data_IF_023991793952
#
_entry.id   IF_023991793952
#
_cell.length_a   1.000
_cell.length_b   1.000
_cell.length_c   1.000
_cell.angle_alpha   90.00
_cell.angle_beta   90.00
_cell.angle_gamma   90.00
#
_symmetry.space_group_name_H-M   'P 1'
#
loop_
_entity.id
_entity.type
_entity.pdbx_description
1 polymer ?
#
# COMPACT_ATOMS: atom_id res chain seq x y z
N UNK A 1 -24.05 -7.99 -0.80
CA UNK A 1 -25.01 -8.38 0.30
C UNK A 1 -25.19 -10.12 0.63
N UNK A 2 -25.06 -10.92 -0.94
CA UNK A 2 -25.55 -12.42 -0.89
C UNK A 2 -24.05 -12.79 -0.18
N UNK A 3 -22.62 -12.70 -0.10
CA UNK A 3 -21.70 -13.32 0.06
C UNK A 3 -21.55 -12.96 1.85
N UNK A 4 -22.14 -11.80 2.73
CA UNK A 4 -21.78 -11.66 3.63
C UNK A 4 -22.96 -12.31 4.20
N UNK A 5 -24.31 -12.69 3.86
CA UNK A 5 -25.50 -13.66 4.16
C UNK A 5 -25.19 -14.67 3.98
N UNK A 6 -24.19 -15.47 2.88
CA UNK A 6 -24.31 -16.85 2.81
C UNK A 6 -22.95 -17.17 3.79
N UNK A 7 -21.91 -16.09 4.40
CA UNK A 7 -20.82 -16.43 5.20
C UNK A 7 -21.29 -16.26 7.13
N UNK A 8 -22.52 -15.34 7.10
CA UNK A 8 -23.21 -15.45 8.60
C UNK A 8 -22.46 -13.76 9.06
N UNK A 9 -22.23 -12.95 8.29
CA UNK A 9 -22.07 -11.86 8.64
C UNK A 9 -22.93 -10.63 9.44
N UNK A 10 -23.10 -10.29 10.59
CA UNK A 10 -23.48 -9.56 11.02
C UNK A 10 -23.74 -8.47 10.45
N UNK A 11 -24.80 -7.93 10.20
CA UNK A 11 -24.90 -6.00 10.56
C UNK A 11 -24.28 -5.53 9.24
N UNK A 12 -24.40 -5.86 7.95
CA UNK A 12 -23.70 -5.93 6.92
C UNK A 12 -23.60 -3.90 6.88
N UNK A 13 -22.98 -3.11 6.72
CA UNK A 13 -22.73 -1.82 5.88
C UNK A 13 -22.17 -1.56 4.73
N UNK A 14 -22.72 -1.15 3.82
CA UNK A 14 -22.13 -0.57 2.67
C UNK A 14 -21.51 0.99 2.45
N UNK A 15 -20.56 0.61 2.19
CA UNK A 15 -19.49 2.28 1.64
C UNK A 15 -19.42 2.30 0.09
N UNK A 16 -20.05 2.90 -0.18
CA UNK A 16 -20.13 3.11 -2.20
C UNK A 16 -19.34 4.33 -2.53
N UNK A 17 -18.76 4.78 -2.98
CA UNK A 17 -18.12 6.05 -3.96
C UNK A 17 -17.90 5.93 -5.39
N UNK A 18 -19.88 5.59 -5.45
CA UNK A 18 -19.84 6.58 -6.96
C UNK A 18 -19.14 7.26 -8.16
N UNK A 19 -18.70 7.15 -9.51
CA UNK A 19 -17.86 8.06 -9.83
C UNK A 19 -16.76 8.57 -9.61
N UNK A 20 -16.18 8.27 -8.37
CA UNK A 20 -15.04 8.10 -7.68
C UNK A 20 -13.88 7.33 -8.77
N UNK A 21 -12.28 8.26 -8.61
CA UNK A 21 -11.34 7.50 -9.71
C UNK A 21 -10.91 6.68 -8.58
N UNK A 22 -10.65 5.08 -8.89
CA UNK A 22 -9.47 4.67 -8.01
C UNK A 22 -8.40 4.95 -7.55
N UNK A 23 -8.34 5.82 -8.24
CA UNK A 23 -6.53 5.97 -8.22
C UNK A 23 -5.99 7.15 -7.01
N UNK A 24 -7.48 7.77 -6.13
CA UNK A 24 -7.44 8.33 -5.03
C UNK A 24 -8.30 7.06 -3.93
N UNK A 25 -7.53 7.26 -2.85
CA UNK A 25 -8.42 7.03 -1.59
C UNK A 25 -8.79 7.76 -0.93
N UNK A 26 -9.09 9.23 -1.18
CA UNK A 26 -9.30 10.43 -0.82
C UNK A 26 -11.55 10.56 -1.35
N UNK A 27 -11.86 9.45 -0.57
CA UNK A 27 -13.23 9.02 -1.47
C UNK A 27 -14.02 8.99 0.31
N UNK A 28 -15.14 9.86 0.12
CA UNK A 28 -16.32 10.07 1.21
C UNK A 28 -16.80 8.71 1.56
N UNK A 29 -16.85 7.82 1.03
CA UNK A 29 -17.25 6.22 1.54
C UNK A 29 -16.06 5.61 2.35
N UNK A 30 -14.77 5.54 1.46
CA UNK A 30 -13.88 4.82 2.13
C UNK A 30 -13.36 5.55 3.32
N UNK A 31 -13.18 7.01 3.38
CA UNK A 31 -12.86 7.72 4.41
C UNK A 31 -13.89 7.16 6.02
N UNK A 32 -15.02 7.34 5.84
CA UNK A 32 -16.19 6.97 6.84
C UNK A 32 -15.52 5.37 7.16
N UNK A 33 -15.59 4.58 6.16
CA UNK A 33 -15.38 3.51 6.53
C UNK A 33 -14.06 2.98 7.43
N UNK A 34 -12.54 4.17 7.25
CA UNK A 34 -11.70 3.95 7.90
C UNK A 34 -11.71 4.95 9.12
N UNK A 35 -12.35 5.49 9.23
CA UNK A 35 -12.97 6.46 10.44
C UNK A 35 -13.74 5.49 11.67
N UNK A 36 -14.50 4.33 11.10
CA UNK A 36 -15.14 3.37 11.54
C UNK A 36 -14.11 2.47 12.03
N UNK A 37 -13.45 2.18 11.37
CA UNK A 37 -12.52 1.76 11.52
C UNK A 37 -11.33 1.63 12.63
N UNK A 38 -10.46 2.66 13.00
CA UNK A 38 -10.26 3.44 13.97
C UNK A 38 -10.92 3.47 14.92
N UNK A 39 -12.42 3.79 15.10
CA UNK A 39 -12.83 4.02 16.54
C UNK A 39 -13.73 2.06 16.73
N UNK A 40 -12.89 1.37 16.05
CA UNK A 40 -13.01 -0.19 16.35
C UNK A 40 -14.54 -0.55 16.03
N UNK A 41 -15.22 -0.39 15.09
CA UNK A 41 -16.25 -0.61 15.03
C UNK A 41 -16.85 -1.14 13.86
N UNK A 42 -15.35 -1.73 13.19
CA UNK A 42 -15.36 -2.47 11.97
C UNK A 42 -15.18 -3.62 12.44
N UNK A 43 -15.44 -5.00 12.17
CA UNK A 43 -14.46 -6.33 12.46
C UNK A 43 -13.94 -6.64 10.82
N UNK A 44 -15.20 -6.81 10.00
CA UNK A 44 -14.56 -7.81 8.90
C UNK A 44 -14.47 -6.12 7.50
N UNK A 45 -13.83 -6.46 6.34
CA UNK A 45 -13.63 -5.75 5.41
C UNK A 45 -13.99 -6.57 4.16
N UNK A 46 -15.09 -6.63 3.74
CA UNK A 46 -15.10 -7.46 2.42
C UNK A 46 -15.48 -6.96 1.08
N UNK A 47 -14.58 -6.51 0.07
CA UNK A 47 -14.75 -6.09 -0.77
C UNK A 47 -14.79 -7.25 -2.20
N UNK A 48 -15.22 -7.07 -3.63
CA UNK A 48 -15.35 -7.82 -4.44
C UNK A 48 -14.17 -8.22 -4.62
N UNK A 49 -13.19 -7.69 -5.17
CA UNK A 49 -12.00 -7.75 -5.74
C UNK A 49 -10.99 -6.52 -5.13
N UNK A 50 -9.61 -6.81 -5.11
CA UNK A 50 -8.44 -5.67 -4.83
C UNK A 50 -8.41 -4.45 -5.51
N UNK A 51 -9.19 -4.55 -6.54
CA UNK A 51 -9.20 -3.14 -7.38
C UNK A 51 -10.22 -2.44 -6.73
N UNK A 52 -11.06 -3.06 -6.21
CA UNK A 52 -12.20 -1.70 -5.68
C UNK A 52 -11.38 -0.84 -5.06
N UNK A 53 -10.67 -1.70 -3.88
CA UNK A 53 -9.67 -1.13 -2.49
C UNK A 53 -9.55 0.66 -3.63
N UNK A 54 -8.42 0.30 -4.30
CA UNK A 54 -7.65 1.11 -5.37
C UNK A 54 -6.52 0.71 -5.85
N UNK A 55 -6.41 1.77 -7.14
CA UNK A 55 -5.43 1.06 -7.74
C UNK A 55 -3.83 1.73 -7.64
N UNK A 56 -3.69 2.51 -6.37
CA UNK A 56 -2.26 2.82 -5.75
C UNK A 56 -1.99 1.12 -4.49
N UNK A 57 -1.00 0.34 -5.16
CA UNK A 57 -0.90 -0.58 -4.76
C UNK A 57 0.23 -0.19 -3.37
N UNK A 58 0.80 0.35 -3.14
CA UNK A 58 1.59 1.02 -2.17
C UNK A 58 0.48 1.15 -0.37
N UNK A 59 -0.56 1.76 -0.89
CA UNK A 59 -1.41 2.14 -0.11
C UNK A 59 -2.37 1.01 -0.13
N UNK A 60 -2.89 0.27 -0.88
CA UNK A 60 -3.58 -1.32 -0.59
C UNK A 60 -2.64 -2.13 0.22
N UNK A 61 -1.78 -2.27 -0.35
CA UNK A 61 -0.66 -3.20 0.68
C UNK A 61 -0.46 -1.95 2.12
N UNK A 62 -0.67 -1.15 2.40
CA UNK A 62 -0.50 -0.43 3.82
C UNK A 62 -1.66 -0.82 4.28
N UNK A 63 -2.65 -0.60 4.13
CA UNK A 63 -4.16 -1.04 4.62
C UNK A 63 -4.29 -2.21 4.83
N UNK A 64 -3.99 -3.05 4.28
CA UNK A 64 -4.24 -4.63 4.20
C UNK A 64 -3.31 -5.20 4.90
N UNK A 65 -1.90 -5.31 5.32
CA UNK A 65 -0.71 -5.61 5.94
C UNK A 65 -0.69 -4.91 7.16
N UNK A 66 -0.62 -3.79 7.24
CA UNK A 66 -0.60 -2.78 8.92
C UNK A 66 -1.60 -2.43 9.43
N UNK A 67 -2.69 -1.94 8.49
CA UNK A 67 -3.46 -0.65 8.75
C UNK A 67 -4.82 -1.73 9.90
N UNK A 68 -5.26 -2.96 8.73
CA UNK A 68 -6.33 -3.77 9.63
C UNK A 68 -5.86 -4.94 10.48
N UNK A 69 -4.60 -5.22 10.04
CA UNK A 69 -3.90 -6.38 10.68
C UNK A 69 -3.31 -6.05 12.73
N UNK A 70 -3.39 -4.81 12.30
CA UNK A 70 -3.04 -3.77 13.38
C UNK A 70 -4.10 -3.95 14.71
N UNK A 71 -5.31 -3.71 14.04
CA UNK A 71 -6.44 -3.59 14.53
C UNK A 71 -7.48 -4.99 14.26
N UNK A 72 -6.74 -6.50 14.29
CA UNK A 72 -7.69 -7.42 14.37
C UNK A 72 -8.68 -7.19 13.63
N UNK A 73 -8.71 -6.59 12.11
CA UNK A 73 -9.76 -6.64 11.31
C UNK A 73 -9.15 -7.50 10.01
N UNK A 74 -10.58 -8.36 9.56
CA UNK A 74 -10.21 -9.24 9.01
C UNK A 74 -10.96 -8.67 7.40
N UNK A 75 -9.54 -8.99 6.70
CA UNK A 75 -9.86 -8.89 5.33
C UNK A 75 -10.34 -9.49 4.30
N UNK A 76 -11.74 -8.95 3.50
CA UNK A 76 -12.06 -10.31 2.07
C UNK A 76 -12.10 -9.39 0.97
N UNK A 77 -11.00 -10.30 -0.10
CA UNK A 77 -11.30 -9.60 -1.49
C UNK A 77 -11.92 -11.31 -2.26
N UNK A 78 -13.58 -11.16 -2.85
CA UNK A 78 -13.87 -12.76 -2.79
C UNK A 78 -13.52 -12.96 -4.15
N UNK A 79 -13.59 -12.29 -5.01
CA UNK A 79 -12.95 -12.39 -6.57
C UNK A 79 -11.79 -13.49 -6.34
N UNK A 80 -10.63 -12.51 -5.86
CA UNK A 80 -9.50 -12.76 -5.49
C UNK A 80 -9.21 -13.97 -4.74
N UNK A 81 -9.90 -14.45 -4.00
CA UNK A 81 -9.91 -15.42 -3.38
C UNK A 81 -8.58 -15.31 -1.85
N UNK A 82 -8.79 -14.13 -1.37
CA UNK A 82 -8.06 -13.64 -0.35
C UNK A 82 -8.95 -13.53 0.95
N UNK A 83 -8.49 -13.98 1.69
CA UNK A 83 -8.98 -13.90 3.05
C UNK A 83 -8.20 -13.55 4.22
N UNK A 84 -7.81 -12.81 4.86
CA UNK A 84 -6.16 -12.64 6.07
C UNK A 84 -6.16 -13.64 7.23
N UNK A 85 -8.13 -14.00 7.83
CA UNK A 85 -7.99 -15.20 8.84
C UNK A 85 -7.89 -16.70 8.54
N UNK A 86 -7.70 -16.75 6.89
CA UNK A 86 -7.35 -18.05 6.69
C UNK A 86 -5.83 -18.48 6.16
N UNK A 87 -4.94 -17.72 6.64
CA UNK A 87 -3.87 -17.61 6.81
C UNK A 87 -2.89 -17.35 5.85
N UNK A 88 -1.14 -17.28 6.27
CA UNK A 88 -0.47 -16.59 5.26
C UNK A 88 -0.15 -17.20 3.98
N UNK A 89 -0.59 -17.91 3.05
CA UNK A 89 -0.43 -18.35 1.90
C UNK A 89 -1.71 -18.20 0.97
N UNK A 90 -2.80 -17.73 1.15
CA UNK A 90 -4.11 -16.94 0.40
C UNK A 90 -3.52 -15.34 0.25
N UNK A 91 -2.63 -14.88 0.89
CA UNK A 91 -2.21 -13.48 0.80
C UNK A 91 -0.80 -13.53 -0.03
N UNK A 92 0.39 -14.49 0.35
CA UNK A 92 1.34 -14.14 0.08
C UNK A 92 1.86 -14.06 -1.91
N UNK A 93 0.96 -14.21 -2.42
CA UNK A 93 1.14 -13.76 -3.99
C UNK A 93 1.13 -12.40 -3.70
N UNK A 94 0.27 -12.04 -3.37
CA UNK A 94 0.17 -10.13 -3.10
C UNK A 94 0.76 -9.54 -2.41
N UNK A 95 0.99 -10.17 -1.66
CA UNK A 95 2.29 -9.53 -0.46
C UNK A 95 4.13 -9.68 -1.70
N UNK A 96 3.99 -10.61 -2.13
CA UNK A 96 5.14 -10.65 -3.56
C UNK A 96 4.55 -9.62 -4.52
N UNK A 97 3.72 -9.50 -4.88
CA UNK A 97 3.52 -7.96 -5.81
C UNK A 97 3.42 -7.35 -5.06
N UNK A 98 3.19 -6.94 -4.13
CA UNK A 98 3.51 -5.20 -3.40
C UNK A 98 4.98 -5.62 -3.08
N UNK A 99 5.66 -6.04 -2.62
CA UNK A 99 7.23 -5.98 -2.62
C UNK A 99 7.84 -5.61 -4.10
N UNK A 100 7.35 -6.26 -5.26
CA UNK A 100 7.83 -6.07 -6.09
C UNK A 100 7.68 -4.11 -6.44
N UNK A 101 6.43 -4.37 -6.38
CA UNK A 101 5.81 -2.98 -6.87
C UNK A 101 6.67 -2.11 -5.89
N UNK A 102 6.76 -1.49 -4.66
CA UNK A 102 7.97 -1.21 -3.73
C UNK A 102 9.44 -1.03 -3.87
N UNK A 103 9.49 -2.20 -4.72
CA UNK A 103 10.75 -2.29 -5.09
C UNK A 103 11.15 -1.21 -6.61
N UNK A 104 10.42 -1.46 -7.25
CA UNK A 104 10.37 -0.69 -8.48
C UNK A 104 9.85 0.90 -8.44
N UNK A 105 9.36 1.50 -7.56
CA UNK A 105 8.96 2.81 -7.15
C UNK A 105 9.73 3.25 -6.26
N UNK A 106 10.87 2.52 -4.93
CA UNK A 106 11.65 2.68 -5.00
C UNK A 106 13.09 3.19 -6.03
N UNK A 107 13.36 2.00 -6.73
CA UNK A 107 14.17 1.88 -7.58
C UNK A 107 14.44 3.30 -8.25
N UNK A 108 12.95 3.87 -9.17
CA UNK A 108 12.38 4.98 -9.95
C UNK A 108 12.95 6.26 -9.28
N UNK A 109 12.56 6.26 -7.83
CA UNK A 109 12.75 7.34 -6.85
C UNK A 109 14.45 7.75 -6.96
N UNK A 110 15.16 6.41 -6.81
CA UNK A 110 16.42 6.61 -6.74
C UNK A 110 17.19 7.09 -8.15
N UNK A 111 16.91 6.57 -9.01
CA UNK A 111 17.22 6.75 -10.26
C UNK A 111 16.95 8.47 -10.92
N UNK A 112 16.17 8.88 -10.05
CA UNK A 112 15.25 10.42 -10.63
C UNK A 112 16.04 10.89 -9.88
N UNK A 113 16.89 10.98 -8.14
CA UNK A 113 17.03 11.65 -7.32
C UNK A 113 18.97 11.58 -7.55
N UNK A 114 19.39 10.66 -8.05
CA UNK A 114 20.74 10.61 -9.23
C UNK A 114 20.86 11.04 -10.49
N UNK A 115 19.58 10.92 -10.77
CA UNK A 115 20.04 11.86 -12.71
C UNK A 115 19.92 13.65 -12.23
N UNK A 116 18.78 13.61 -10.74
CA UNK A 116 18.72 15.42 -10.67
C UNK A 116 20.15 15.65 -10.34
N UNK A 117 20.77 14.94 -9.30
CA UNK A 117 22.04 15.26 -9.15
C UNK A 117 23.20 15.26 -10.12
N UNK A 118 22.99 14.32 -10.65
CA UNK A 118 24.27 14.29 -11.51
C UNK A 118 23.86 15.77 -12.70
N UNK A 119 23.21 15.70 -13.07
CA UNK A 119 22.88 16.89 -13.87
C UNK A 119 22.82 18.35 -12.99
N UNK A 120 22.99 17.98 -12.13
CA UNK A 120 23.32 19.50 -11.17
C UNK A 120 24.97 19.45 -10.59
N UNK A 121 25.64 18.71 -11.28
CA UNK A 121 27.34 18.87 -10.93
C UNK A 121 27.48 18.18 -9.89
N UNK A 122 26.60 17.26 -9.34
CA UNK A 122 26.86 16.84 -7.67
C UNK A 122 27.86 15.90 -7.57
N UNK A 123 28.54 15.42 -6.81
CA UNK A 123 28.92 14.08 -6.90
C UNK A 123 28.00 12.97 -6.07
N UNK A 124 27.65 12.24 -6.71
CA UNK A 124 27.05 10.82 -6.72
C UNK A 124 27.88 9.75 -5.95
N UNK A 125 28.72 9.54 -5.78
CA UNK A 125 29.44 8.26 -4.96
C UNK A 125 29.98 8.07 -3.64
N UNK A 126 29.67 7.78 -2.57
CA UNK A 126 29.71 8.09 -1.17
C UNK A 126 31.59 7.88 -1.03
N UNK A 127 32.23 7.49 -1.70
CA UNK A 127 34.18 7.28 -1.72
C UNK A 127 34.02 7.97 -3.03
N UNK A 128 35.46 8.53 -3.10
CA UNK A 128 35.83 9.35 -4.17
C UNK A 128 36.70 8.41 -4.86
N UNK A 129 36.56 8.41 -6.50
CA UNK A 129 37.34 7.34 -7.19
C UNK A 129 38.84 7.18 -7.01
N UNK A 130 39.40 6.18 -7.11
CA UNK A 130 41.32 5.85 -7.18
C UNK A 130 41.89 7.23 -7.33
N UNK A 131 42.44 7.96 -6.62
CA UNK A 131 43.45 9.26 -6.79
C UNK A 131 43.07 10.39 -6.53
N UNK A 132 41.52 9.92 -5.79
CA UNK A 132 41.20 11.57 -5.22
C UNK A 132 40.72 11.43 -4.33
N UNK A 133 40.69 12.47 -3.21
CA UNK A 133 40.25 12.40 -1.72
C UNK A 133 39.33 13.76 -1.67
N UNK A 134 38.40 13.12 -0.59
CA UNK A 134 37.51 13.83 -0.08
C UNK A 134 37.58 15.17 0.37
N UNK A 135 37.30 16.26 -0.04
CA UNK A 135 37.69 17.61 0.98
C UNK A 135 37.26 17.77 1.82
N UNK A 136 38.57 18.07 3.25
CA UNK A 136 38.21 17.94 3.91
C UNK A 136 37.32 19.11 4.88
N UNK A 137 37.24 20.58 4.18
CA UNK A 137 36.36 21.15 4.20
C UNK A 137 34.63 20.98 3.91
N UNK A 138 34.90 20.21 2.64
CA UNK A 138 33.64 20.03 2.46
C UNK A 138 33.26 18.74 2.32
N UNK A 139 32.68 17.95 3.05
CA UNK A 139 31.95 16.87 3.01
C UNK A 139 31.03 16.04 1.66
N UNK A 140 30.56 17.14 0.92
CA UNK A 140 29.94 17.27 -0.27
C UNK A 140 30.39 17.27 -1.55
N UNK A 141 31.80 17.45 -1.78
CA UNK A 141 32.62 17.39 -2.68
C UNK A 141 33.52 16.36 -2.70
#
# INVERSE_FOLDING_TARGET
>A
MRYATDNSFTNPTFFIDDGVSGVTFDRPGWNEMIRLSEAGKVRTVIVKDMSRMGRDYLKVGYYTESFFAERDIQYIAINDGVDSDKGDNDFTPFRNLFNDFYARDTSKKIRAVMRAKGNAGEHLCTNPPYGYQKDPADKKK
#
